data_IF_829101276567
#
_entry.id   IF_829101276567
#
_cell.length_a   1.000
_cell.length_b   1.000
_cell.length_c   1.000
_cell.angle_alpha   90.00
_cell.angle_beta   90.00
_cell.angle_gamma   90.00
#
_symmetry.space_group_name_H-M   'P 1'
#
loop_
_entity.id
_entity.type
_entity.pdbx_description
1 polymer ?
#
# COMPACT_ATOMS: atom_id res chain seq x y z
N UNK A 1 -3.56 3.92 0.77
CA UNK A 1 -3.71 3.03 1.68
C UNK A 1 -3.48 4.22 2.73
N UNK A 2 -4.38 4.17 3.90
CA UNK A 2 -4.23 5.12 5.22
C UNK A 2 -2.93 4.64 5.97
N UNK A 3 -2.05 5.84 6.27
CA UNK A 3 -0.77 5.01 6.87
C UNK A 3 -1.00 4.17 8.14
N UNK A 4 -2.18 4.20 8.50
CA UNK A 4 -3.17 3.65 9.81
C UNK A 4 -3.81 2.81 9.66
N UNK A 5 -3.84 2.46 7.89
CA UNK A 5 -4.97 1.04 8.02
C UNK A 5 -4.15 -0.28 8.83
N UNK A 6 -4.62 -1.07 9.03
CA UNK A 6 -4.10 -2.33 9.32
C UNK A 6 -5.18 -3.54 8.63
N UNK A 7 -4.47 -4.72 9.06
CA UNK A 7 -5.32 -6.39 8.11
C UNK A 7 -6.14 -6.52 9.23
N UNK A 8 -7.48 -6.80 8.18
CA UNK A 8 -8.60 -6.92 8.80
C UNK A 8 -8.58 -8.57 9.81
N UNK A 9 -8.95 -8.53 10.84
CA UNK A 9 -8.65 -10.02 11.61
C UNK A 9 -9.83 -9.42 12.71
N UNK A 10 -10.64 -11.54 12.69
CA UNK A 10 -11.52 -11.32 13.82
C UNK A 10 -11.35 -11.23 15.12
N UNK A 11 -12.46 -10.62 15.80
CA UNK A 11 -12.23 -10.17 17.72
C UNK A 11 -11.39 -8.75 17.96
N UNK A 12 -11.89 -8.46 19.05
CA UNK A 12 -11.21 -7.60 19.25
C UNK A 12 -9.95 -7.30 19.90
N UNK A 13 -8.71 -7.78 20.51
CA UNK A 13 -7.78 -7.86 20.99
C UNK A 13 -6.92 -8.69 19.69
N UNK A 14 -7.55 -9.06 18.66
CA UNK A 14 -6.87 -9.65 17.39
C UNK A 14 -6.52 -8.38 16.60
N UNK A 15 -7.42 -7.27 16.69
CA UNK A 15 -7.37 -5.83 16.01
C UNK A 15 -6.41 -5.02 16.42
N UNK A 16 -5.84 -5.04 17.75
CA UNK A 16 -4.93 -4.23 18.03
C UNK A 16 -3.27 -4.62 18.28
N UNK A 17 -3.31 -6.00 18.07
CA UNK A 17 -2.25 -6.62 17.66
C UNK A 17 -1.85 -6.76 15.62
N UNK A 18 -3.44 -6.01 14.93
CA UNK A 18 -2.75 -6.55 13.89
C UNK A 18 -2.03 -5.65 13.05
N UNK A 19 -0.86 -6.31 12.47
CA UNK A 19 -0.16 -5.57 11.59
C UNK A 19 -0.73 -4.65 10.61
N UNK A 20 0.26 -3.72 10.68
CA UNK A 20 0.09 -2.59 9.49
C UNK A 20 0.28 -2.91 7.75
N UNK A 21 -0.83 -2.77 7.14
CA UNK A 21 -0.77 -3.66 6.42
C UNK A 21 0.06 -2.86 5.14
N UNK A 22 0.64 -2.04 5.02
CA UNK A 22 1.91 -1.42 4.49
C UNK A 22 2.70 -2.78 4.68
N UNK A 23 3.13 -2.80 5.50
CA UNK A 23 4.06 -3.66 6.24
C UNK A 23 4.10 -5.00 5.75
N UNK A 24 2.53 -5.42 6.16
CA UNK A 24 1.80 -6.77 5.64
C UNK A 24 2.26 -6.82 3.90
N UNK A 25 1.73 -6.55 3.45
CA UNK A 25 1.78 -6.21 1.76
C UNK A 25 2.88 -6.78 1.16
N UNK A 26 4.22 -5.85 1.66
CA UNK A 26 5.45 -5.89 1.27
C UNK A 26 6.21 -6.83 2.00
N UNK A 27 5.76 -7.46 2.81
CA UNK A 27 6.48 -8.77 3.09
C UNK A 27 5.39 -9.89 2.10
N UNK A 28 4.33 -9.96 2.18
CA UNK A 28 4.03 -10.72 1.30
C UNK A 28 4.51 -10.41 -0.37
N UNK A 29 4.52 -9.68 -0.90
CA UNK A 29 5.10 -9.46 -2.32
C UNK A 29 6.52 -9.97 -2.51
N UNK A 30 7.33 -9.81 -1.66
CA UNK A 30 8.49 -10.58 -1.23
C UNK A 30 8.89 -11.92 -0.97
N UNK A 31 7.44 -12.65 -0.76
CA UNK A 31 7.00 -13.97 -0.68
C UNK A 31 6.60 -14.70 -1.59
N UNK A 32 6.01 -13.66 -2.50
CA UNK A 32 5.36 -13.81 -4.22
C UNK A 32 6.57 -13.94 -4.72
N UNK A 33 7.69 -13.75 -4.65
CA UNK A 33 8.59 -13.73 -5.70
C UNK A 33 8.58 -12.09 -6.37
N UNK A 34 8.02 -11.37 -6.39
CA UNK A 34 8.22 -10.08 -7.06
C UNK A 34 9.67 -9.44 -6.62
N UNK A 35 10.29 -9.07 -7.73
CA UNK A 35 11.81 -9.01 -8.09
C UNK A 35 12.06 -7.68 -7.31
N UNK A 36 10.93 -6.72 -7.23
CA UNK A 36 11.42 -5.47 -6.50
C UNK A 36 10.22 -4.65 -5.73
N UNK A 37 10.05 -4.01 -4.75
CA UNK A 37 8.90 -3.78 -3.82
C UNK A 37 9.39 -1.96 -3.15
N UNK A 38 9.20 -1.02 -3.46
CA UNK A 38 9.48 0.04 -2.43
C UNK A 38 7.79 0.39 -1.69
N UNK A 39 8.33 1.26 -0.48
CA UNK A 39 7.05 1.36 0.33
C UNK A 39 7.66 2.90 0.70
N UNK A 40 6.52 3.93 0.36
CA UNK A 40 6.91 5.15 0.08
C UNK A 40 5.62 5.85 1.07
N UNK A 41 6.07 7.02 2.08
CA UNK A 41 5.02 7.83 2.58
C UNK A 41 5.09 9.16 1.71
N UNK A 42 3.50 9.41 1.56
CA UNK A 42 3.67 10.65 0.78
C UNK A 42 3.73 12.09 1.63
N UNK A 43 5.19 12.89 1.14
CA UNK A 43 5.11 14.02 1.98
C UNK A 43 4.31 15.37 1.55
N UNK A 44 3.16 15.38 0.81
CA UNK A 44 2.44 16.03 0.13
C UNK A 44 0.99 15.68 -0.67
N UNK A 45 -0.01 16.04 -0.29
CA UNK A 45 -0.80 16.10 -1.05
C UNK A 45 -2.29 16.53 -1.17
N UNK A 46 -3.77 16.24 -2.01
CA UNK A 46 -4.65 16.95 -1.97
C UNK A 46 -6.04 16.13 -2.51
N UNK A 47 -6.69 16.24 -1.77
CA UNK A 47 -8.23 15.60 -2.19
C UNK A 47 -8.83 16.13 -3.29
N UNK A 48 -10.04 15.94 -3.94
CA UNK A 48 -10.63 16.76 -4.59
C UNK A 48 -11.50 17.72 -3.84
N UNK A 49 -11.50 19.00 -3.99
CA UNK A 49 -12.34 20.18 -3.02
C UNK A 49 -11.92 20.41 -1.86
N UNK A 50 -10.11 19.94 -1.46
CA UNK A 50 -9.50 20.21 0.03
C UNK A 50 -8.22 20.75 -0.74
N UNK A 51 -7.79 21.55 0.24
CA UNK A 51 -6.49 22.32 0.00
C UNK A 51 -5.38 21.36 0.17
N UNK A 52 -4.23 21.65 -0.82
CA UNK A 52 -2.70 21.05 -0.02
C UNK A 52 -2.55 21.02 1.14
N UNK A 53 -2.47 19.60 1.69
CA UNK A 53 -1.87 19.16 2.97
C UNK A 53 0.02 18.72 2.84
N UNK A 54 0.51 18.71 3.99
CA UNK A 54 2.17 18.88 3.68
C UNK A 54 2.55 17.95 4.95
N UNK A 55 3.17 16.63 5.16
CA UNK A 55 3.54 15.97 5.75
C UNK A 55 4.31 16.84 6.36
N UNK A 56 4.43 16.83 7.82
CA UNK A 56 5.46 18.00 8.83
C UNK A 56 6.07 16.87 9.42
N UNK A 57 7.56 16.69 9.40
CA UNK A 57 8.25 15.86 10.45
C UNK A 57 8.09 15.90 12.18
N UNK A 58 7.48 17.06 12.47
CA UNK A 58 7.69 17.05 14.07
C UNK A 58 5.84 16.87 14.40
N UNK A 59 4.93 16.94 13.61
CA UNK A 59 3.54 16.81 14.00
C UNK A 59 3.36 15.35 12.89
N UNK A 60 2.85 14.27 13.58
CA UNK A 60 2.57 13.17 12.77
C UNK A 60 1.12 13.42 11.84
N UNK A 61 1.12 14.11 10.65
CA UNK A 61 0.24 14.55 9.87
C UNK A 61 -0.92 13.23 9.44
N UNK A 62 -1.55 13.20 10.31
CA UNK A 62 -2.68 11.77 10.46
C UNK A 62 -2.95 11.00 9.56
N UNK A 63 -3.05 11.15 8.08
CA UNK A 63 -3.40 10.71 7.02
C UNK A 63 -2.93 11.04 5.70
N UNK A 64 -1.83 11.04 5.43
CA UNK A 64 -0.79 11.18 3.95
C UNK A 64 -1.01 9.12 3.62
N UNK A 65 -1.67 9.11 2.95
CA UNK A 65 -1.55 7.79 1.96
C UNK A 65 -0.04 7.35 2.52
N UNK A 66 0.53 5.74 2.13
CA UNK A 66 1.46 5.62 2.21
C UNK A 66 1.27 4.45 0.46
N UNK A 67 2.15 4.95 -0.36
CA UNK A 67 2.14 3.48 -1.62
C UNK A 67 2.85 2.81 -1.44
N UNK A 68 2.59 1.58 -1.85
CA UNK A 68 3.41 0.29 -2.07
C UNK A 68 3.50 0.28 -3.58
N UNK A 69 4.59 0.23 -4.20
CA UNK A 69 4.90 0.44 -5.64
C UNK A 69 5.56 -0.66 -5.69
N UNK A 70 5.25 -1.90 -6.37
CA UNK A 70 5.33 -2.99 -7.53
C UNK A 70 6.39 -3.55 -8.38
N UNK A 71 7.61 -3.32 -8.96
CA UNK A 71 7.76 -3.91 -10.23
C UNK A 71 8.21 -5.16 -10.58
N UNK A 72 7.99 -6.04 -11.48
CA UNK A 72 8.21 -6.71 -11.95
C UNK A 72 7.09 -7.35 -12.97
N UNK A 73 6.88 -8.86 -13.19
CA UNK A 73 6.17 -9.61 -14.67
C UNK A 73 5.03 -9.24 -14.29
N UNK A 74 3.90 -8.83 -15.16
CA UNK A 74 2.64 -8.53 -15.01
C UNK A 74 2.12 -10.35 -14.41
N UNK A 75 2.00 -10.85 -15.10
CA UNK A 75 1.87 -12.18 -14.50
C UNK A 75 2.08 -12.61 -13.09
N UNK A 76 3.06 -12.65 -12.52
CA UNK A 76 3.18 -12.07 -11.25
C UNK A 76 2.78 -11.09 -10.33
N UNK A 77 2.69 -10.03 -10.80
CA UNK A 77 1.95 -8.93 -10.47
C UNK A 77 0.01 -9.04 -10.35
N UNK A 78 -0.08 -9.70 -11.66
CA UNK A 78 -1.12 -10.17 -11.04
C UNK A 78 -1.95 -11.18 -10.25
N UNK A 79 -0.96 -12.09 -10.70
CA UNK A 79 -1.23 -12.98 -9.63
C UNK A 79 -1.53 -12.38 -8.38
N UNK A 80 -0.33 -11.99 -7.29
CA UNK A 80 -0.28 -11.14 -6.11
C UNK A 80 -1.26 -10.38 -6.22
N UNK A 81 -2.19 -9.59 -6.91
CA UNK A 81 -3.56 -8.93 -6.27
C UNK A 81 -4.57 -9.62 -6.26
N UNK A 82 -4.68 -10.69 -7.23
CA UNK A 82 -6.25 -11.81 -7.02
C UNK A 82 -5.85 -12.54 -5.49
N UNK A 83 -4.20 -12.85 -5.22
CA UNK A 83 -4.28 -13.43 -4.03
C UNK A 83 -4.42 -12.29 -2.94
N UNK A 84 -4.35 -11.30 -3.01
CA UNK A 84 -4.46 -10.65 -1.86
C UNK A 84 -5.54 -9.67 -1.60
N UNK A 85 -6.56 -9.78 -2.66
CA UNK A 85 -7.82 -9.48 -3.23
C UNK A 85 -8.59 -9.01 -1.73
N UNK A 86 -8.70 -9.93 -0.67
CA UNK A 86 -9.47 -9.94 0.86
C UNK A 86 -9.08 -8.71 1.34
N UNK A 87 -7.49 -8.17 1.20
CA UNK A 87 -6.45 -6.85 1.43
C UNK A 87 -6.99 -5.34 0.72
N UNK A 88 -7.04 -5.81 -0.34
CA UNK A 88 -7.05 -4.64 -1.57
C UNK A 88 -8.84 -4.12 -1.43
N UNK A 89 -9.67 -4.34 -0.32
CA UNK A 89 -10.90 -3.36 -0.40
C UNK A 89 -10.73 -1.85 0.03
N UNK A 90 -11.45 -1.10 -0.44
CA UNK A 90 -10.79 0.06 0.02
C UNK A 90 -9.26 0.66 -0.25
N UNK A 91 -8.02 0.00 -1.31
CA UNK A 91 -7.47 0.37 -1.72
C UNK A 91 -7.11 0.81 -3.34
N UNK A 92 -7.10 1.71 -3.79
CA UNK A 92 -6.74 2.20 -5.40
C UNK A 92 -5.54 1.47 -5.62
N UNK A 93 -5.18 0.82 -6.67
CA UNK A 93 -4.24 0.24 -7.37
C UNK A 93 -4.27 0.93 -9.02
N UNK A 94 -3.14 1.09 -9.71
CA UNK A 94 -2.82 1.22 -10.92
C UNK A 94 -2.18 0.14 -11.29
N UNK A 95 -2.26 -0.36 -12.47
CA UNK A 95 -1.41 -1.23 -13.49
C UNK A 95 -1.19 -0.70 -14.60
N UNK A 96 0.48 -0.27 -14.47
CA UNK A 96 0.88 0.00 -15.64
C UNK A 96 2.07 -0.85 -16.45
N UNK A 97 2.03 -0.90 -17.34
CA UNK A 97 3.06 -1.96 -18.34
C UNK A 97 3.36 -0.61 -18.86
N UNK A 98 4.55 -0.72 -19.04
CA UNK A 98 5.11 0.67 -19.89
C UNK A 98 5.66 -0.40 -21.52
N UNK A 99 5.36 0.01 -22.50
CA UNK A 99 5.61 -0.86 -23.79
C UNK A 99 7.23 -1.35 -23.60
N UNK A 100 8.11 -0.59 -23.17
CA UNK A 100 9.55 -0.98 -23.12
C UNK A 100 9.87 -0.83 -21.92
N UNK A 101 10.75 -1.59 -20.46
CA UNK A 101 11.31 -1.22 -20.10
C UNK A 101 13.23 -2.01 -20.64
N UNK A 102 13.58 -0.75 -21.42
CA UNK A 102 15.02 -1.14 -21.97
C UNK A 102 15.63 -0.67 -20.90
#
# INVERSE_FOLDING_TARGET
MSAGARVKRRGVLQKLIAPQLSHYLLRAARESGIPQATLRPISAGYLAGHKISHAHTEISAPAHPVCLELVGEESVLRTFLSTSSAYLDGLRYILFAPDEYR
#
